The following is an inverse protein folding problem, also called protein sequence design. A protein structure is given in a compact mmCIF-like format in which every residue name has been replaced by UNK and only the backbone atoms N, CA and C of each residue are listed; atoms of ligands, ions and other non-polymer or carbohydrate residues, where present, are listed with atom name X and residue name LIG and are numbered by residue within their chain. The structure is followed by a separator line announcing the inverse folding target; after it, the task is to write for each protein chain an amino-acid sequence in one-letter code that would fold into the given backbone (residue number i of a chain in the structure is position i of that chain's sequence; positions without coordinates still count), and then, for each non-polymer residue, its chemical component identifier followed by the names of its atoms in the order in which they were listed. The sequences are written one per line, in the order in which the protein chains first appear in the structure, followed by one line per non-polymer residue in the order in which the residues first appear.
data_IF_060403786015
#
_entry.id   IF_060403786015
#
_cell.length_a   1.000
_cell.length_b   1.000
_cell.length_c   1.000
_cell.angle_alpha   90.00
_cell.angle_beta   90.00
_cell.angle_gamma   90.00
#
_symmetry.space_group_name_H-M   'P 1'
#
loop_
_entity.id
_entity.type
_entity.pdbx_description
1 polymer ?
#
# COMPACT_ATOMS: atom_id res chain seq x y z
N UNK A 1 30.39 20.38 -102.82
CA UNK A 1 29.31 21.53 -101.98
C UNK A 1 28.50 21.24 -101.27
N UNK A 2 28.44 21.44 -99.80
CA UNK A 2 27.42 21.19 -99.13
C UNK A 2 27.86 21.77 -97.62
N UNK A 3 27.09 22.82 -97.09
CA UNK A 3 27.22 24.06 -96.18
C UNK A 3 26.73 23.17 -95.00
N UNK A 4 27.86 22.94 -93.82
CA UNK A 4 27.38 22.54 -92.61
C UNK A 4 26.77 23.48 -91.72
N UNK A 5 25.63 23.20 -91.43
CA UNK A 5 24.84 24.46 -90.04
C UNK A 5 25.46 23.60 -88.83
N UNK A 6 25.94 24.84 -88.09
CA UNK A 6 26.07 24.44 -86.59
C UNK A 6 25.24 24.92 -85.81
N UNK A 7 24.63 23.55 -84.91
CA UNK A 7 23.88 24.54 -84.13
C UNK A 7 24.27 24.56 -82.73
N UNK A 8 24.53 25.73 -82.19
CA UNK A 8 24.76 26.34 -80.88
C UNK A 8 23.73 25.29 -79.96
N UNK A 9 23.61 24.59 -79.02
CA UNK A 9 22.55 24.23 -77.93
C UNK A 9 23.16 25.33 -76.39
N UNK A 10 22.40 25.33 -76.10
CA UNK A 10 22.32 26.92 -74.80
C UNK A 10 21.82 25.70 -73.82
N UNK A 11 22.95 25.26 -72.88
CA UNK A 11 22.89 24.31 -71.57
C UNK A 11 22.05 25.57 -70.79
N UNK A 12 20.69 25.30 -70.28
CA UNK A 12 20.47 26.16 -68.81
C UNK A 12 20.20 25.45 -68.05
N UNK A 13 21.04 25.87 -67.03
CA UNK A 13 21.10 25.08 -65.91
C UNK A 13 20.22 25.44 -64.43
N UNK A 14 19.33 24.88 -64.46
CA UNK A 14 18.02 25.06 -63.45
C UNK A 14 18.76 24.88 -62.22
N UNK A 15 18.98 25.77 -60.95
CA UNK A 15 19.20 25.36 -59.89
C UNK A 15 17.72 25.35 -59.38
N UNK A 16 17.62 24.23 -58.87
CA UNK A 16 16.31 23.80 -57.91
C UNK A 16 17.00 23.61 -56.15
N UNK A 17 16.29 25.09 -56.02
CA UNK A 17 16.48 25.39 -54.33
C UNK A 17 15.25 24.33 -53.47
N UNK A 18 15.65 23.05 -53.11
CA UNK A 18 15.40 22.75 -52.08
C UNK A 18 15.21 23.38 -50.82
N UNK A 19 14.20 23.86 -50.75
CA UNK A 19 13.58 24.55 -49.36
C UNK A 19 13.13 23.22 -48.37
N UNK A 20 14.36 22.72 -47.86
CA UNK A 20 13.62 21.66 -46.54
C UNK A 20 13.13 22.80 -45.55
N UNK A 21 11.84 22.82 -45.29
CA UNK A 21 10.99 22.65 -44.43
C UNK A 21 11.07 22.20 -43.22
N UNK A 22 12.08 21.96 -42.05
CA UNK A 22 12.32 21.57 -41.36
C UNK A 22 10.53 21.24 -40.43
N UNK A 23 10.27 20.01 -40.18
CA UNK A 23 8.92 19.93 -39.71
C UNK A 23 9.44 19.39 -38.18
N UNK A 24 9.46 20.23 -37.17
CA UNK A 24 9.58 20.42 -35.94
C UNK A 24 8.40 19.32 -35.32
N UNK A 25 8.72 17.62 -35.22
CA UNK A 25 7.82 16.89 -34.69
C UNK A 25 8.05 17.84 -33.29
N UNK A 26 6.67 18.68 -33.14
CA UNK A 26 6.42 18.70 -31.51
C UNK A 26 6.00 17.29 -31.18
N UNK A 27 6.93 16.89 -30.17
CA UNK A 27 6.42 15.80 -29.51
C UNK A 27 5.34 16.35 -28.54
N UNK A 28 3.78 16.59 -28.51
CA UNK A 28 3.08 16.35 -28.11
C UNK A 28 3.10 15.55 -26.47
N UNK A 29 3.98 16.00 -25.35
CA UNK A 29 4.06 15.58 -24.28
C UNK A 29 2.61 15.86 -23.44
N UNK A 30 1.43 14.97 -24.23
CA UNK A 30 0.39 15.28 -23.11
C UNK A 30 0.91 14.86 -21.53
N UNK A 31 0.31 15.69 -20.99
CA UNK A 31 0.35 16.03 -19.55
C UNK A 31 0.25 14.76 -18.77
N UNK A 32 1.00 13.93 -17.48
CA UNK A 32 0.59 12.56 -17.16
C UNK A 32 -0.86 12.91 -16.55
N UNK A 33 -1.80 11.94 -17.12
CA UNK A 33 -3.24 11.97 -16.97
C UNK A 33 -3.28 11.66 -15.24
N UNK A 34 -2.16 11.34 -14.03
CA UNK A 34 -2.34 11.26 -12.83
C UNK A 34 -1.14 12.13 -12.87
N UNK A 35 -0.98 12.26 -11.32
CA UNK A 35 0.57 12.73 -10.88
C UNK A 35 1.67 11.51 -10.45
N UNK A 36 3.06 11.73 -10.13
CA UNK A 36 3.72 11.42 -10.14
C UNK A 36 4.43 11.81 -8.24
N UNK A 37 4.48 11.08 -7.69
CA UNK A 37 4.98 11.38 -5.98
C UNK A 37 6.29 11.84 -6.54
N UNK A 38 6.60 13.23 -5.90
CA UNK A 38 8.02 14.51 -5.64
C UNK A 38 8.18 15.24 -5.32
N UNK A 39 9.73 15.13 -4.49
CA UNK A 39 10.16 16.06 -3.59
C UNK A 39 9.25 16.89 -3.64
N UNK A 40 9.46 17.26 -2.51
CA UNK A 40 8.67 18.98 -2.12
C UNK A 40 7.21 18.78 -1.53
N UNK A 41 6.43 18.18 -1.31
CA UNK A 41 5.77 17.64 -1.14
C UNK A 41 5.29 17.93 0.62
N UNK A 42 4.20 18.77 0.64
CA UNK A 42 4.31 19.00 2.26
C UNK A 42 2.60 18.61 2.66
N UNK A 43 2.83 17.82 3.21
CA UNK A 43 2.13 17.10 4.33
C UNK A 43 0.99 18.30 4.82
N UNK A 44 -0.64 18.19 5.04
CA UNK A 44 -0.98 19.41 6.10
C UNK A 44 -2.35 18.73 6.38
N UNK A 45 -2.23 17.97 7.63
CA UNK A 45 -3.06 17.29 8.56
C UNK A 45 -3.56 18.66 9.26
N UNK A 46 -5.67 18.32 8.92
CA UNK A 46 -6.11 16.78 8.81
C UNK A 46 -6.38 16.48 7.20
N UNK A 47 -6.59 17.54 6.13
CA UNK A 47 -6.92 17.49 5.11
C UNK A 47 -6.16 15.76 3.75
N UNK A 48 -4.39 16.20 4.63
CA UNK A 48 -3.52 15.15 3.70
C UNK A 48 -4.27 13.26 4.18
N UNK A 49 -5.17 13.21 5.02
CA UNK A 49 -6.06 12.41 5.40
C UNK A 49 -6.77 11.71 4.12
N UNK A 50 -7.54 12.74 3.93
CA UNK A 50 -8.22 12.47 2.31
C UNK A 50 -7.80 11.86 1.48
N UNK A 51 -8.80 12.20 0.66
CA UNK A 51 -8.33 11.14 -0.71
C UNK A 51 -7.62 12.41 -2.07
N UNK A 52 -6.89 11.56 -2.41
CA UNK A 52 -5.40 12.39 -3.43
C UNK A 52 -5.92 12.05 -5.05
N UNK A 53 -7.10 12.26 -5.58
CA UNK A 53 -7.48 11.95 -6.68
C UNK A 53 -6.84 12.29 -7.87
N UNK A 54 -5.64 13.39 -7.72
CA UNK A 54 -4.34 13.62 -8.71
C UNK A 54 -3.79 12.28 -8.93
N UNK A 55 -3.61 11.46 -7.80
CA UNK A 55 -3.07 10.12 -8.21
C UNK A 55 -3.42 9.04 -8.48
N UNK A 56 -3.09 8.25 -9.26
CA UNK A 56 -3.95 6.99 -9.72
C UNK A 56 -4.20 5.81 -8.47
N UNK A 57 -3.64 5.61 -8.10
CA UNK A 57 -3.86 4.59 -6.80
C UNK A 57 -3.51 4.79 -4.96
N UNK A 58 -4.61 4.76 -4.00
CA UNK A 58 -4.42 5.02 -3.07
C UNK A 58 -4.76 3.97 -2.04
N UNK A 59 -4.81 3.86 -0.77
CA UNK A 59 -5.14 3.25 0.03
C UNK A 59 -4.80 3.61 1.30
N UNK A 60 -5.71 3.35 2.28
CA UNK A 60 -5.81 3.62 3.54
C UNK A 60 -5.85 1.89 4.23
N UNK A 61 -5.03 1.43 5.15
CA UNK A 61 -4.58 0.86 5.07
C UNK A 61 -4.63 0.48 7.28
N UNK A 62 -5.48 -0.60 7.75
CA UNK A 62 -5.43 -1.15 9.47
C UNK A 62 -5.34 -2.17 9.70
N UNK A 63 -4.93 -2.13 10.39
CA UNK A 63 -4.46 -3.76 11.26
C UNK A 63 -4.03 -3.48 12.96
N UNK A 64 -4.36 -4.39 13.38
CA UNK A 64 -4.59 -4.32 14.75
C UNK A 64 -4.28 -5.68 15.61
N UNK A 65 -4.00 -5.30 17.01
CA UNK A 65 -4.13 -6.46 17.89
C UNK A 65 -5.24 -6.40 19.09
N UNK A 66 -6.17 -6.70 19.33
CA UNK A 66 -7.27 -6.41 20.24
C UNK A 66 -7.22 -7.61 21.04
N UNK A 67 -7.54 -7.15 22.56
CA UNK A 67 -7.95 -8.30 23.68
C UNK A 67 -9.49 -7.63 23.72
N UNK A 68 -10.24 -9.20 24.07
CA UNK A 68 -11.62 -9.01 25.09
C UNK A 68 -11.18 -9.25 26.56
N UNK A 69 -11.98 -8.24 26.94
CA UNK A 69 -12.23 -8.86 28.66
C UNK A 69 -11.84 -10.32 29.03
N UNK A 70 -11.43 -10.76 29.50
CA UNK A 70 -11.50 -12.49 29.78
C UNK A 70 -10.29 -12.58 29.42
N UNK A 71 -9.31 -12.09 28.28
CA UNK A 71 -7.82 -12.31 27.09
C UNK A 71 -7.55 -12.87 25.91
N UNK A 72 -9.25 -12.82 25.37
CA UNK A 72 -9.11 -13.81 24.56
C UNK A 72 -8.88 -12.60 23.11
N UNK A 73 -7.91 -13.48 22.36
CA UNK A 73 -7.34 -12.18 21.53
C UNK A 73 -7.37 -12.59 19.95
N UNK A 74 -7.32 -11.66 19.33
CA UNK A 74 -7.79 -11.19 18.02
C UNK A 74 -6.87 -10.07 17.05
N UNK A 75 -6.77 -10.43 15.57
CA UNK A 75 -5.79 -9.69 14.85
C UNK A 75 -7.09 -9.09 13.64
N UNK A 76 -6.91 -7.97 13.08
CA UNK A 76 -7.60 -7.35 12.22
C UNK A 76 -6.91 -6.54 11.38
N UNK A 77 -7.66 -6.87 9.95
CA UNK A 77 -7.09 -5.91 8.88
C UNK A 77 -8.62 -5.29 8.50
N UNK A 78 -8.05 -3.76 8.08
CA UNK A 78 -9.24 -3.18 7.19
C UNK A 78 -8.58 -2.31 6.58
N UNK A 79 -8.50 -2.54 4.94
CA UNK A 79 -8.19 -1.50 3.92
C UNK A 79 -8.92 -1.63 2.53
N UNK A 80 -9.11 -0.05 2.56
CA UNK A 80 -9.73 0.86 1.59
C UNK A 80 -8.87 0.92 0.28
N UNK A 81 -8.94 0.61 -1.21
CA UNK A 81 -8.31 1.37 -2.11
C UNK A 81 -9.15 2.08 -2.96
N UNK A 82 -8.42 3.15 -3.52
CA UNK A 82 -8.72 3.94 -4.58
C UNK A 82 -8.30 3.83 -5.57
N UNK A 83 -9.08 3.80 -7.26
CA UNK A 83 -7.85 3.48 -8.34
C UNK A 83 -8.92 4.80 -9.55
N UNK A 84 -8.14 5.66 -9.46
CA UNK A 84 -8.86 6.20 -10.67
C UNK A 84 -8.86 5.60 -12.23
N UNK A 85 -9.38 5.96 -13.13
CA UNK A 85 -9.13 5.42 -14.29
C UNK A 85 -8.99 6.49 -15.31
N UNK A 86 -8.18 6.28 -16.19
CA UNK A 86 -7.57 7.29 -17.40
C UNK A 86 -8.98 7.59 -17.65
N UNK A 87 -8.71 9.26 -17.99
CA UNK A 87 -9.90 9.76 -18.89
C UNK A 87 -10.37 9.16 -20.52
N UNK A 88 -9.20 8.38 -20.99
CA UNK A 88 -9.38 7.83 -22.10
C UNK A 88 -9.58 6.59 -22.09
N UNK A 89 -10.14 5.75 -21.10
CA UNK A 89 -10.55 5.09 -20.96
C UNK A 89 -12.17 4.88 -20.21
N UNK A 90 -12.59 6.41 -19.72
CA UNK A 90 -14.00 6.73 -19.50
C UNK A 90 -14.78 7.04 -20.69
N UNK A 91 -15.70 6.34 -21.30
CA UNK A 91 -16.27 6.28 -22.31
C UNK A 91 -16.96 8.18 -21.87
N UNK A 92 -16.78 9.17 -22.97
CA UNK A 92 -17.23 10.11 -23.17
C UNK A 92 -18.52 10.61 -23.57
N UNK A 93 -19.48 9.70 -22.87
CA UNK A 93 -20.80 9.91 -22.37
C UNK A 93 -21.11 10.96 -21.36
N UNK A 94 -21.66 11.95 -21.54
CA UNK A 94 -21.79 13.08 -20.40
C UNK A 94 -22.88 11.79 -19.21
N UNK A 95 -22.88 10.58 -19.09
CA UNK A 95 -23.89 10.01 -18.21
C UNK A 95 -22.97 10.01 -16.75
N UNK A 96 -23.94 10.16 -15.77
CA UNK A 96 -23.81 9.48 -14.45
C UNK A 96 -23.19 8.24 -14.26
N UNK A 97 -23.03 7.43 -15.12
CA UNK A 97 -22.35 5.92 -15.46
C UNK A 97 -20.93 6.17 -15.71
N UNK A 98 -20.28 7.15 -15.82
CA UNK A 98 -19.21 7.33 -16.24
C UNK A 98 -17.99 6.94 -15.16
N UNK A 99 -17.83 6.37 -15.47
CA UNK A 99 -16.66 5.56 -14.36
C UNK A 99 -15.58 6.38 -13.89
N UNK A 100 -15.29 7.13 -12.77
CA UNK A 100 -14.17 7.71 -12.74
C UNK A 100 -13.02 6.71 -11.82
N UNK A 101 -13.37 6.55 -10.50
CA UNK A 101 -13.35 6.06 -9.63
C UNK A 101 -13.44 4.55 -9.16
N UNK A 102 -12.93 3.19 -9.00
CA UNK A 102 -13.08 2.34 -8.60
C UNK A 102 -12.55 2.17 -6.94
N UNK A 103 -13.59 1.34 -6.19
CA UNK A 103 -13.39 1.56 -4.93
C UNK A 103 -13.75 0.18 -4.12
N UNK A 104 -12.02 -0.22 -3.73
CA UNK A 104 -12.15 -1.97 -3.24
C UNK A 104 -11.81 -1.93 -1.90
N UNK A 105 -12.42 -2.70 -1.11
CA UNK A 105 -12.14 -2.71 0.25
C UNK A 105 -11.81 -4.45 0.38
N UNK A 106 -10.96 -4.56 1.84
CA UNK A 106 -10.56 -5.73 2.14
C UNK A 106 -11.00 -5.63 4.00
N UNK A 107 -11.80 -6.46 4.27
CA UNK A 107 -11.90 -6.93 5.94
C UNK A 107 -11.42 -8.19 6.52
N UNK A 108 -10.88 -8.55 7.08
CA UNK A 108 -10.09 -9.50 8.05
C UNK A 108 -10.07 -9.50 9.08
N UNK A 109 -10.62 -10.97 10.18
CA UNK A 109 -10.93 -10.70 11.43
C UNK A 109 -10.17 -12.15 11.79
N UNK A 110 -8.43 -11.99 12.61
CA UNK A 110 -8.39 -13.48 13.29
C UNK A 110 -8.65 -13.61 14.64
N UNK A 111 -9.43 -15.16 14.77
CA UNK A 111 -9.28 -14.86 16.37
C UNK A 111 -8.91 -16.45 16.65
N UNK A 112 -8.04 -15.96 17.66
CA UNK A 112 -6.52 -16.81 18.04
C UNK A 112 -7.19 -18.18 18.31
N UNK A 113 -7.89 -17.83 20.01
CA UNK A 113 -8.90 -19.20 20.45
C UNK A 113 -9.66 -19.26 19.74
N UNK A 114 -10.47 -19.28 18.49
CA UNK A 114 -11.39 -20.08 17.53
C UNK A 114 -10.48 -20.52 16.73
N UNK A 115 -9.08 -20.45 16.67
CA UNK A 115 -8.26 -20.81 15.50
C UNK A 115 -8.89 -20.47 14.25
N UNK A 116 -9.74 -19.63 13.61
CA UNK A 116 -10.30 -18.60 12.57
C UNK A 116 -9.99 -17.92 11.94
N UNK A 117 -9.43 -17.80 10.67
CA UNK A 117 -9.42 -16.45 9.94
C UNK A 117 -10.75 -16.26 8.84
N UNK A 118 -11.06 -15.34 9.00
CA UNK A 118 -12.51 -14.80 8.67
C UNK A 118 -11.85 -13.22 7.54
N UNK A 119 -12.53 -13.70 6.33
CA UNK A 119 -12.20 -12.37 5.71
C UNK A 119 -13.46 -11.96 4.37
N UNK A 120 -13.71 -10.82 4.20
CA UNK A 120 -14.52 -10.53 2.83
C UNK A 120 -13.91 -9.58 1.97
N UNK A 121 -14.39 -9.26 1.01
CA UNK A 121 -13.68 -8.37 0.04
C UNK A 121 -15.13 -7.46 -0.81
N UNK A 122 -14.60 -6.89 -1.41
CA UNK A 122 -15.81 -5.66 -2.13
C UNK A 122 -14.94 -4.75 -3.21
N UNK A 123 -16.11 -4.52 -4.04
CA UNK A 123 -15.18 -3.48 -5.05
C UNK A 123 -16.91 -2.82 -5.22
N UNK A 124 -16.59 -1.65 -5.48
CA UNK A 124 -17.66 -0.52 -6.05
C UNK A 124 -17.01 0.48 -6.80
N UNK A 125 -17.91 0.67 -7.89
CA UNK A 125 -17.17 2.27 -8.08
C UNK A 125 -17.56 3.73 -7.37
N UNK A 126 -17.25 4.82 -7.59
CA UNK A 126 -17.98 5.92 -7.63
C UNK A 126 -19.39 6.17 -7.41
N UNK A 127 -20.09 6.50 -6.76
CA UNK A 127 -21.53 7.58 -6.54
C UNK A 127 -22.48 6.98 -6.01
N UNK A 128 -23.63 7.55 -6.35
CA UNK A 128 -24.79 6.92 -5.62
C UNK A 128 -24.71 6.55 -3.88
N UNK A 129 -24.01 7.44 -3.53
CA UNK A 129 -23.55 7.31 -2.24
C UNK A 129 -22.88 5.48 -1.44
N UNK A 130 -22.21 4.46 -2.76
CA UNK A 130 -21.99 3.85 -2.37
C UNK A 130 -20.53 3.29 -1.99
N UNK A 131 -20.00 4.32 -2.42
CA UNK A 131 -18.26 4.13 -2.27
C UNK A 131 -17.64 5.14 -2.50
N UNK A 132 -17.27 5.86 -1.77
CA UNK A 132 -16.11 7.55 -2.11
C UNK A 132 -15.19 7.23 -1.58
N UNK A 133 -14.64 9.07 -1.10
CA UNK A 133 -13.57 9.18 -0.19
C UNK A 133 -13.64 11.27 -0.50
N UNK A 134 -13.49 11.58 0.68
CA UNK A 134 -13.27 12.52 1.27
C UNK A 134 -12.15 13.32 0.62
N UNK A 135 -11.69 14.49 0.37
CA UNK A 135 -10.48 15.37 -0.07
C UNK A 135 -10.05 15.97 1.22
N UNK A 136 -11.00 16.41 1.66
CA UNK A 136 -10.27 17.53 3.00
C UNK A 136 -10.20 16.73 4.34
N UNK A 137 -10.48 15.61 4.51
CA UNK A 137 -10.34 14.66 5.71
C UNK A 137 -10.62 13.10 5.59
N UNK A 138 -10.01 12.49 6.44
CA UNK A 138 -10.19 11.23 6.69
C UNK A 138 -11.97 10.91 6.31
N UNK A 139 -12.50 10.43 5.27
CA UNK A 139 -13.60 9.81 5.08
C UNK A 139 -13.49 8.70 3.71
N UNK A 140 -13.36 7.67 4.35
CA UNK A 140 -13.35 6.75 3.20
C UNK A 140 -14.90 5.51 3.66
N UNK A 141 -15.22 5.66 2.05
CA UNK A 141 -16.46 4.36 2.75
C UNK A 141 -16.80 3.37 1.40
N UNK A 142 -16.84 2.23 1.53
CA UNK A 142 -17.71 1.06 0.49
C UNK A 142 -18.95 0.67 1.09
N UNK A 143 -20.26 0.60 1.07
CA UNK A 143 -21.68 0.14 1.62
C UNK A 143 -21.21 0.90 2.79
N UNK A 144 -21.62 0.02 3.90
CA UNK A 144 -21.64 -0.02 5.30
C UNK A 144 -19.82 0.14 5.91
N UNK A 145 -18.91 -0.16 5.10
CA UNK A 145 -17.51 -0.07 5.78
C UNK A 145 -17.17 1.20 5.46
N UNK A 146 -16.52 1.42 6.66
CA UNK A 146 -15.57 3.25 6.46
C UNK A 146 -14.74 3.37 7.19
N UNK A 147 -14.08 4.05 7.27
CA UNK A 147 -12.84 4.42 7.99
C UNK A 147 -12.98 6.08 7.86
N UNK A 148 -13.62 6.71 9.02
CA UNK A 148 -13.29 8.42 9.05
C UNK A 148 -13.12 8.69 10.47
N UNK A 149 -12.49 9.86 10.61
CA UNK A 149 -12.42 10.79 11.58
C UNK A 149 -13.64 11.28 12.16
N UNK A 150 -13.80 11.12 13.27
CA UNK A 150 -15.07 11.75 14.47
C UNK A 150 -14.40 12.79 14.79
N UNK A 151 -13.26 13.60 15.31
CA UNK A 151 -13.23 14.31 15.77
C UNK A 151 -11.45 15.08 15.06
N UNK A 152 -11.26 15.87 14.13
CA UNK A 152 -9.79 16.46 13.72
C UNK A 152 -9.40 17.08 14.75
N UNK A 153 -9.91 17.60 16.28
CA UNK A 153 -8.80 18.03 17.08
C UNK A 153 -7.91 17.16 17.81
N UNK A 154 -8.66 15.56 17.94
CA UNK A 154 -7.50 14.55 18.77
C UNK A 154 -7.65 13.59 17.47
N UNK A 155 -7.83 14.12 16.38
CA UNK A 155 -7.47 13.10 15.10
C UNK A 155 -7.70 11.66 15.52
N UNK A 156 -8.67 11.68 16.17
CA UNK A 156 -9.74 10.47 16.33
C UNK A 156 -11.01 9.92 15.40
N UNK A 157 -10.27 8.90 14.99
CA UNK A 157 -11.22 8.18 13.99
C UNK A 157 -12.22 6.59 13.93
N UNK A 158 -13.09 6.60 13.42
CA UNK A 158 -13.55 5.19 13.79
C UNK A 158 -14.13 4.04 12.27
N UNK A 159 -13.80 2.90 12.85
CA UNK A 159 -13.56 1.74 11.52
C UNK A 159 -14.83 1.03 12.09
N UNK A 160 -14.96 0.93 10.99
CA UNK A 160 -16.73 0.20 11.03
C UNK A 160 -16.47 -0.93 9.99
N UNK A 161 -17.21 -2.56 9.88
CA UNK A 161 -16.87 -3.21 9.21
C UNK A 161 -17.88 -4.29 9.02
N UNK A 162 -18.78 -4.63 8.30
CA UNK A 162 -19.58 -5.62 8.68
C UNK A 162 -20.13 -6.64 7.73
N UNK A 163 -20.13 -7.67 7.87
CA UNK A 163 -20.83 -9.17 6.82
C UNK A 163 -21.84 -9.82 7.72
N UNK A 164 -22.74 -10.75 7.29
CA UNK A 164 -23.21 -11.62 8.07
C UNK A 164 -22.68 -12.16 9.08
N UNK A 165 -21.35 -12.70 8.96
CA UNK A 165 -20.76 -13.43 9.70
C UNK A 165 -20.09 -12.41 11.19
N UNK A 166 -19.37 -11.62 10.64
CA UNK A 166 -18.01 -10.62 11.79
C UNK A 166 -18.26 -9.32 11.27
N UNK A 167 -18.14 -8.79 11.86
CA UNK A 167 -17.67 -7.32 12.29
C UNK A 167 -16.99 -6.82 13.43
N UNK A 168 -16.53 -5.40 12.60
CA UNK A 168 -15.54 -4.59 14.27
C UNK A 168 -17.15 -2.98 13.98
N UNK A 169 -16.73 -2.47 15.18
CA UNK A 169 -16.91 -1.32 15.67
C UNK A 169 -16.29 -0.95 16.16
N UNK A 170 -15.01 0.25 15.84
CA UNK A 170 -13.40 0.32 16.24
C UNK A 170 -13.15 1.62 16.52
N UNK A 171 -13.12 2.35 17.44
CA UNK A 171 -12.24 3.35 17.91
C UNK A 171 -10.79 3.44 17.75
N UNK A 172 -10.32 4.31 17.21
CA UNK A 172 -8.62 4.56 16.94
C UNK A 172 -7.88 5.70 16.99
N UNK A 173 -7.40 6.30 18.02
CA UNK A 173 -6.55 7.27 18.38
C UNK A 173 -4.79 7.08 18.46
N UNK A 174 -4.68 8.30 17.46
CA UNK A 174 -2.68 8.43 17.49
C UNK A 174 -2.21 9.06 18.86
N UNK A 175 -1.81 7.59 19.04
CA UNK A 175 -0.29 7.94 20.42
C UNK A 175 0.68 8.94 19.75
N UNK A 176 1.04 8.87 18.86
CA UNK A 176 2.53 9.06 18.09
C UNK A 176 2.04 10.04 17.07
N UNK A 177 2.67 10.96 16.64
CA UNK A 177 2.64 11.65 15.22
C UNK A 177 2.67 11.16 14.26
N UNK A 178 2.57 11.65 12.96
CA UNK A 178 1.97 10.61 11.97
C UNK A 178 3.30 10.57 11.35
N UNK A 179 4.36 9.09 10.67
CA UNK A 179 5.38 8.48 10.94
C UNK A 179 5.68 8.93 9.07
N UNK A 180 6.17 9.97 8.29
CA UNK A 180 6.56 9.95 7.10
C UNK A 180 7.58 9.09 6.74
N UNK A 181 7.30 7.92 5.69
CA UNK A 181 8.72 6.87 5.03
C UNK A 181 8.90 7.63 4.25
N UNK A 182 10.66 6.79 3.96
CA UNK A 182 11.72 7.37 2.91
C UNK A 182 12.22 8.70 3.37
N UNK A 183 12.26 9.39 1.94
CA UNK A 183 12.55 10.48 2.04
C UNK A 183 11.95 11.94 2.12
N UNK A 184 11.18 12.52 3.23
CA UNK A 184 10.34 13.27 3.34
C UNK A 184 8.51 12.37 2.97
N UNK A 185 8.68 11.19 3.25
CA UNK A 185 7.41 10.91 2.86
C UNK A 185 7.34 10.47 1.21
N UNK A 186 8.81 10.46 0.85
CA UNK A 186 8.80 9.74 -0.35
C UNK A 186 9.27 8.09 -0.26
N UNK A 187 8.34 7.66 -0.67
CA UNK A 187 8.74 5.45 -0.68
C UNK A 187 9.09 5.02 -1.78
N UNK A 188 10.41 4.56 -2.34
CA UNK A 188 10.83 4.40 -3.90
C UNK A 188 9.71 2.63 -3.97
N UNK A 189 9.77 2.83 -5.13
CA UNK A 189 9.07 1.39 -5.46
C UNK A 189 9.53 0.75 -6.48
N UNK A 190 10.29 1.27 -6.98
CA UNK A 190 11.76 0.81 -8.15
C UNK A 190 12.83 1.81 -8.49
N UNK A 191 13.94 1.94 -9.41
CA UNK A 191 14.79 2.64 -9.81
C UNK A 191 14.46 3.83 -10.20
N UNK A 192 13.78 3.84 -11.05
CA UNK A 192 13.19 5.53 -11.56
C UNK A 192 12.38 5.86 -10.61
N UNK A 193 13.14 7.42 -10.57
CA UNK A 193 12.06 8.72 -10.12
C UNK A 193 10.99 8.43 -9.64
N UNK A 194 10.01 8.23 -11.09
CA UNK A 194 8.85 8.53 -11.13
C UNK A 194 8.00 6.86 -10.09
N UNK A 195 9.09 6.41 -10.25
CA UNK A 195 8.69 4.76 -9.31
C UNK A 195 8.67 4.96 -7.68
N UNK A 196 7.78 5.59 -7.17
CA UNK A 196 7.43 6.55 -5.55
C UNK A 196 5.98 6.53 -5.22
N UNK A 197 5.26 6.27 -4.79
CA UNK A 197 4.52 6.81 -3.68
C UNK A 197 4.89 7.59 -2.72
N UNK A 198 3.55 8.58 -1.91
CA UNK A 198 3.64 9.58 -0.94
C UNK A 198 3.20 8.72 0.35
N UNK A 199 3.94 8.37 1.60
CA UNK A 199 3.74 7.41 2.34
C UNK A 199 4.21 7.96 3.61
N UNK A 200 2.42 7.84 4.76
CA UNK A 200 2.66 8.18 6.06
C UNK A 200 2.15 6.83 7.01
N UNK A 201 2.61 6.71 8.15
CA UNK A 201 1.48 5.62 8.99
C UNK A 201 1.54 6.53 10.34
N UNK A 202 0.27 6.08 10.83
CA UNK A 202 0.06 6.26 12.35
C UNK A 202 0.48 4.96 12.89
N UNK A 203 1.86 4.78 13.62
CA UNK A 203 2.16 3.46 14.13
C UNK A 203 2.15 3.42 15.08
N UNK A 204 1.10 3.74 15.84
CA UNK A 204 0.63 3.78 17.47
C UNK A 204 -0.68 4.21 17.69
N UNK A 205 -2.15 2.95 17.56
CA UNK A 205 -2.89 4.12 17.30
C UNK A 205 -3.69 2.86 19.03
N UNK A 206 -4.06 3.65 19.65
CA UNK A 206 -4.85 2.89 20.97
C UNK A 206 -5.79 2.66 20.19
N UNK A 207 -6.48 1.24 20.48
CA UNK A 207 -8.17 1.07 20.08
C UNK A 207 -8.56 0.48 20.69
N UNK A 208 -10.12 1.29 20.84
CA UNK A 208 -11.35 0.31 21.54
C UNK A 208 -12.33 0.10 20.94
N UNK A 209 -13.48 -0.55 21.03
CA UNK A 209 -14.47 -1.00 20.57
C UNK A 209 -15.00 -2.66 20.88
N UNK A 210 -15.26 -2.97 19.48
CA UNK A 210 -16.77 -4.07 19.44
C UNK A 210 -16.08 -5.01 18.62
N UNK A 211 -15.73 -6.24 18.48
CA UNK A 211 -16.11 -7.39 17.52
C UNK A 211 -17.27 -8.32 17.75
N UNK A 212 -17.75 -8.46 16.74
CA UNK A 212 -18.63 -9.89 17.01
C UNK A 212 -18.74 -10.91 15.88
N UNK A 213 -18.59 -11.80 16.04
CA UNK A 213 -18.23 -12.83 15.41
C UNK A 213 -19.81 -13.93 15.77
N UNK A 214 -20.23 -13.88 14.83
CA UNK A 214 -22.36 -14.81 14.94
C UNK A 214 -23.10 -13.88 15.47
N UNK A 215 -23.17 -14.35 16.67
CA UNK A 215 -24.36 -13.92 17.37
C UNK A 215 -23.65 -13.68 18.85
N UNK A 216 -22.11 -13.59 18.76
CA UNK A 216 -21.09 -13.22 20.50
C UNK A 216 -21.02 -11.68 19.86
N UNK A 217 -20.65 -11.07 20.92
CA UNK A 217 -20.06 -9.85 20.80
C UNK A 217 -18.98 -9.73 21.88
N UNK A 218 -18.30 -9.09 21.25
CA UNK A 218 -16.72 -8.81 22.64
C UNK A 218 -16.17 -7.17 22.13
N UNK A 219 -16.47 -6.95 23.54
CA UNK A 219 -15.65 -5.49 23.82
C UNK A 219 -14.54 -5.62 23.81
N UNK A 220 -13.32 -4.53 22.78
CA UNK A 220 -11.27 -5.00 23.05
C UNK A 220 -11.16 -3.79 23.37
N UNK A 221 -10.06 -4.18 23.35
CA UNK A 221 -9.19 -2.93 23.71
C UNK A 221 -7.57 -3.39 23.34
N UNK A 222 -7.15 -2.63 22.72
CA UNK A 222 -5.41 -2.86 22.18
C UNK A 222 -4.62 -1.89 21.25
N UNK A 223 -3.59 -2.41 20.12
CA UNK A 223 -3.41 -1.42 19.59
C UNK A 223 -3.76 -1.77 18.00
N UNK A 224 -3.63 -0.64 17.18
CA UNK A 224 -3.60 -0.62 15.69
C UNK A 224 -2.65 0.49 15.47
N UNK A 225 -2.33 0.25 14.05
CA UNK A 225 -0.97 0.29 12.69
C UNK A 225 -2.18 0.89 11.80
N UNK A 226 -1.87 2.07 11.08
CA UNK A 226 -2.47 2.69 9.57
C UNK A 226 -1.66 3.09 8.94
N UNK A 227 -1.33 2.53 7.58
CA UNK A 227 -0.96 3.55 6.25
C UNK A 227 -1.56 3.95 5.70
N UNK A 228 -1.44 5.27 5.09
CA UNK A 228 -1.83 6.19 3.80
C UNK A 228 -0.58 6.05 3.03
N UNK A 229 -1.17 5.44 1.87
CA UNK A 229 -0.16 5.71 0.48
C UNK A 229 -1.01 6.11 -0.04
N UNK A 230 -0.19 6.82 -1.58
CA UNK A 230 -0.76 7.81 -2.72
C UNK A 230 0.45 7.60 -3.49
N UNK A 231 -0.08 7.27 -4.87
CA UNK A 231 1.07 7.42 -5.76
C UNK A 231 0.65 6.91 -7.29
N UNK A 232 1.35 7.10 -8.71
CA UNK A 232 0.85 6.61 -9.52
C UNK A 232 1.91 5.50 -10.26
N UNK A 233 2.88 5.31 -9.40
CA UNK A 233 3.71 4.40 -10.11
C UNK A 233 3.46 3.14 -10.24
N UNK A 234 3.95 2.40 -11.12
CA UNK A 234 3.80 0.93 -11.39
C UNK A 234 5.23 0.21 -10.36
N UNK A 235 5.12 -0.93 -9.64
CA UNK A 235 6.20 -1.00 -9.36
C UNK A 235 7.21 -2.42 -10.54
N UNK A 236 8.75 -2.14 -10.12
CA UNK A 236 9.73 -2.48 -10.93
C UNK A 236 9.42 -3.69 -11.60
N UNK A 237 9.53 -3.86 -12.88
CA UNK A 237 9.37 -4.64 -14.07
C UNK A 237 9.51 -6.30 -13.31
N UNK A 238 11.06 -6.54 -12.71
CA UNK A 238 11.62 -7.83 -12.10
C UNK A 238 10.86 -8.06 -10.80
N UNK A 239 10.12 -7.02 -9.83
CA UNK A 239 9.65 -7.18 -8.53
C UNK A 239 8.25 -8.34 -9.19
N UNK A 240 8.15 -9.24 -8.66
CA UNK A 240 6.87 -10.24 -8.20
C UNK A 240 5.92 -10.11 -7.46
N UNK A 241 6.59 -9.45 -5.82
CA UNK A 241 5.29 -9.45 -4.92
C UNK A 241 6.65 -8.44 -3.58
N UNK A 242 5.94 -8.38 -2.74
CA UNK A 242 6.53 -7.71 -1.60
C UNK A 242 6.06 -8.78 -0.39
N UNK A 243 7.17 -8.32 0.61
CA UNK A 243 7.04 -8.77 2.04
C UNK A 243 6.77 -7.58 3.08
N UNK A 244 5.87 -7.12 3.77
CA UNK A 244 5.40 -5.59 4.66
C UNK A 244 5.34 -6.16 5.98
N UNK A 245 6.17 -5.47 6.64
CA UNK A 245 5.99 -6.03 8.10
C UNK A 245 5.31 -5.00 9.40
N UNK A 246 4.56 -4.72 10.09
CA UNK A 246 4.72 -3.47 11.21
C UNK A 246 5.08 -4.41 12.13
N UNK A 247 5.90 -3.47 13.29
CA UNK A 247 6.11 -4.16 14.49
C UNK A 247 5.90 -3.13 15.61
N UNK A 248 5.50 -3.49 16.50
CA UNK A 248 5.31 -2.63 17.66
C UNK A 248 5.68 -3.36 19.13
N UNK A 249 6.81 -2.78 19.69
CA UNK A 249 7.71 -3.66 20.65
C UNK A 249 7.20 -2.66 21.65
N UNK A 250 7.61 -3.44 23.04
CA UNK A 250 7.18 -3.98 24.27
C UNK A 250 8.28 -2.36 25.14
N UNK A 251 9.29 -1.78 24.47
CA UNK A 251 9.56 -0.61 24.67
C UNK A 251 9.66 0.66 23.93
N UNK A 252 8.48 0.48 23.59
CA UNK A 252 7.50 1.52 22.72
C UNK A 252 8.09 1.84 21.57
N UNK A 253 9.15 0.75 20.62
CA UNK A 253 9.31 1.47 19.67
C UNK A 253 8.39 0.36 18.46
N UNK A 254 8.87 1.34 17.50
CA UNK A 254 8.00 0.54 15.98
C UNK A 254 8.92 0.14 14.92
N UNK A 255 9.10 -0.77 14.42
CA UNK A 255 9.20 -0.87 12.84
C UNK A 255 8.15 -1.10 11.55
N UNK A 256 8.73 -0.04 10.74
CA UNK A 256 8.14 -0.55 9.28
C UNK A 256 9.26 -1.12 8.96
N UNK A 257 8.71 -2.37 7.89
CA UNK A 257 9.67 -2.86 6.73
C UNK A 257 8.98 -2.83 5.46
N UNK A 258 9.64 -2.96 4.35
CA UNK A 258 9.00 -3.97 3.63
C UNK A 258 10.23 -4.32 2.54
N UNK A 259 9.91 -5.64 1.78
CA UNK A 259 11.02 -5.92 1.02
C UNK A 259 9.94 -6.37 -0.41
N UNK A 260 10.93 -5.54 -1.20
CA UNK A 260 10.27 -5.70 -2.63
C UNK A 260 10.92 -7.10 -3.20
N UNK A 261 10.28 -8.34 -3.66
CA UNK A 261 11.12 -9.37 -4.44
C UNK A 261 10.94 -9.65 -5.86
N UNK A 262 12.16 -9.88 -5.89
CA UNK A 262 12.79 -10.14 -7.38
C UNK A 262 12.01 -11.76 -8.10
N UNK A 263 11.96 -11.65 -9.37
CA UNK A 263 12.06 -13.06 -9.14
C UNK A 263 12.98 -14.43 -9.06
N UNK A 264 14.46 -13.96 -9.16
CA UNK A 264 15.47 -14.75 -8.46
C UNK A 264 15.50 -14.94 -6.54
N UNK A 265 14.22 -14.42 -6.41
CA UNK A 265 14.19 -14.42 -4.92
C UNK A 265 14.65 -13.20 -4.06
N UNK A 266 15.72 -12.48 -4.73
CA UNK A 266 16.61 -11.59 -3.79
C UNK A 266 15.52 -10.26 -3.73
N UNK A 267 16.19 -9.52 -2.40
CA UNK A 267 15.52 -8.17 -2.33
C UNK A 267 15.98 -6.95 -3.63
N UNK A 268 14.62 -6.76 -3.85
CA UNK A 268 15.05 -5.26 -4.66
C UNK A 268 16.19 -4.11 -3.90
N UNK A 269 17.14 -3.15 -4.25
CA UNK A 269 17.85 -2.78 -3.60
C UNK A 269 16.87 -1.54 -2.65
N UNK A 270 15.76 -1.07 -3.26
CA UNK A 270 14.64 0.05 -2.82
C UNK A 270 14.24 -0.35 -1.85
N UNK A 271 14.20 -1.49 -1.27
CA UNK A 271 13.57 -1.53 -0.18
C UNK A 271 13.68 -1.38 0.74
N UNK A 272 12.89 -0.91 1.75
CA UNK A 272 13.38 0.23 2.87
C UNK A 272 12.11 -0.57 3.93
N UNK A 273 12.61 0.68 5.43
CA UNK A 273 11.99 0.91 6.24
C UNK A 273 11.92 2.50 7.19
N UNK A 274 11.66 2.01 8.27
CA UNK A 274 11.73 3.08 9.53
C UNK A 274 11.63 2.76 10.67
N UNK A 275 12.84 2.62 11.35
CA UNK A 275 12.66 2.17 12.81
C UNK A 275 11.86 3.81 13.92
N UNK A 276 11.06 4.04 14.63
CA UNK A 276 10.39 4.54 14.96
C UNK A 276 10.51 4.77 16.68
N UNK A 277 11.51 5.31 17.04
CA UNK A 277 11.51 5.66 18.58
C UNK A 277 10.64 5.88 19.69
N UNK A 278 10.53 5.36 20.66
CA UNK A 278 9.29 6.41 21.85
C UNK A 278 8.87 7.19 22.24
N UNK A 279 10.25 8.34 21.50
CA UNK A 279 10.31 9.94 22.05
C UNK A 279 9.22 10.53 20.26
N UNK A 280 9.48 9.35 19.21
CA UNK A 280 8.27 10.01 18.23
C UNK A 280 9.96 10.03 16.94
N UNK A 281 11.00 10.02 17.30
CA UNK A 281 11.89 10.27 16.77
C UNK A 281 12.36 8.58 15.44
N UNK A 282 12.64 9.24 14.34
CA UNK A 282 12.55 8.05 13.03
C UNK A 282 13.63 8.04 12.63
N UNK A 283 13.95 6.69 12.69
CA UNK A 283 15.38 6.67 11.44
C UNK A 283 15.14 5.50 10.25
N UNK A 284 15.35 6.29 9.00
CA UNK A 284 15.34 5.44 8.12
C UNK A 284 16.07 4.40 7.94
N UNK A 285 15.64 3.18 7.00
CA UNK A 285 16.42 1.85 6.84
C UNK A 285 16.71 1.54 5.47
N UNK A 286 17.41 1.17 4.91
CA UNK A 286 17.55 1.11 3.78
C UNK A 286 17.80 -0.63 3.85
N UNK A 287 17.99 -1.13 2.44
CA UNK A 287 18.33 -2.48 2.09
C UNK A 287 19.24 -3.25 2.77
N UNK A 288 20.56 -2.49 2.75
CA UNK A 288 21.91 -2.68 3.85
C UNK A 288 21.44 -2.76 5.37
N UNK A 289 20.81 -2.19 5.87
CA UNK A 289 20.46 -2.31 7.49
C UNK A 289 19.95 -2.90 8.33
N UNK A 290 19.01 -3.54 7.40
CA UNK A 290 17.82 -4.67 7.40
C UNK A 290 17.91 -6.21 6.88
N UNK A 291 17.98 -7.11 7.43
CA UNK A 291 17.79 -8.63 6.58
C UNK A 291 16.89 -9.47 7.33
N UNK A 292 15.67 -10.12 6.22
CA UNK A 292 14.86 -10.22 6.90
C UNK A 292 15.34 -11.71 6.39
N UNK A 293 15.64 -12.85 7.15
CA UNK A 293 15.69 -14.73 7.01
C UNK A 293 14.21 -15.21 7.24
N UNK A 294 13.73 -15.78 6.48
CA UNK A 294 11.96 -16.80 6.53
C UNK A 294 12.99 -17.77 7.35
N UNK A 295 12.66 -18.35 8.15
CA UNK A 295 12.86 -19.75 9.15
C UNK A 295 12.09 -20.90 8.77
N UNK A 296 10.51 -20.84 8.72
CA UNK A 296 9.80 -21.74 8.45
C UNK A 296 8.38 -21.46 7.65
N UNK A 297 7.92 -22.02 7.25
CA UNK A 297 6.65 -21.88 6.11
C UNK A 297 5.78 -23.25 6.61
N UNK A 298 4.52 -22.43 5.92
CA UNK A 298 2.89 -23.01 5.47
C UNK A 298 2.97 -23.44 4.38
N UNK A 299 2.10 -24.02 3.58
CA UNK A 299 1.80 -24.53 2.23
C UNK A 299 -0.08 -24.44 2.65
N UNK A 300 -0.47 -23.55 1.57
CA UNK A 300 -1.66 -23.31 1.38
C UNK A 300 -2.55 -24.40 1.20
N UNK A 301 -3.14 -24.55 1.16
CA UNK A 301 -4.36 -26.18 1.11
C UNK A 301 -5.11 -25.58 0.14
N UNK A 302 -5.59 -24.35 -0.46
CA UNK A 302 -6.18 -23.39 -1.33
C UNK A 302 -5.46 -22.95 -2.38
N UNK A 303 -4.68 -22.36 -2.68
CA UNK A 303 -3.06 -21.67 -3.37
C UNK A 303 -2.20 -22.69 -3.86
N UNK A 304 -2.17 -23.84 -2.88
CA UNK A 304 -0.55 -24.33 -2.62
C UNK A 304 0.38 -23.57 -2.89
N UNK A 305 0.70 -22.42 -2.67
CA UNK A 305 1.69 -20.94 -2.39
C UNK A 305 1.98 -21.31 -1.15
N UNK A 306 3.31 -21.35 -0.32
CA UNK A 306 4.09 -21.59 0.10
C UNK A 306 4.46 -19.96 0.92
N UNK A 307 3.69 -19.54 2.24
CA UNK A 307 4.31 -19.23 2.58
C UNK A 307 5.95 -18.99 3.68
N UNK A 308 6.32 -17.86 4.09
CA UNK A 308 7.16 -18.00 5.38
C UNK A 308 6.55 -18.03 6.34
N UNK A 309 6.31 -18.46 7.72
CA UNK A 309 5.36 -17.98 9.04
C UNK A 309 6.28 -18.01 10.00
N UNK A 310 7.40 -17.54 9.35
CA UNK A 310 8.50 -17.62 10.52
C UNK A 310 9.88 -16.66 10.03
N UNK A 311 10.52 -15.37 11.13
CA UNK A 311 11.48 -14.61 10.11
C UNK A 311 12.54 -14.25 11.32
N UNK A 312 13.69 -14.39 10.84
CA UNK A 312 14.59 -13.48 11.69
C UNK A 312 14.53 -12.16 10.96
N UNK A 313 14.75 -11.03 11.41
CA UNK A 313 15.15 -9.64 11.61
C UNK A 313 16.17 -9.52 12.36
N UNK A 314 17.04 -8.50 11.53
CA UNK A 314 18.33 -8.39 12.22
C UNK A 314 18.67 -7.35 11.68
N UNK A 315 19.43 -6.01 12.57
CA UNK A 315 20.00 -5.02 12.25
C UNK A 315 20.97 -4.34 13.46
N UNK A 316 22.03 -5.16 13.22
CA UNK A 316 23.26 -4.72 13.92
C UNK A 316 23.43 -3.69 14.21
N UNK A 317 23.55 -2.53 13.35
CA UNK A 317 23.72 -1.07 13.53
C UNK A 317 22.49 -0.44 14.59
N UNK A 318 21.19 -1.11 14.31
CA UNK A 318 20.12 -0.22 15.45
C UNK A 318 20.60 -1.60 16.57
N UNK A 319 21.45 -2.11 16.83
CA UNK A 319 20.94 -3.49 17.87
C UNK A 319 19.56 -4.29 18.04
N UNK A 320 19.50 -4.61 16.48
CA UNK A 320 17.91 -5.59 16.74
C UNK A 320 18.14 -6.86 16.18
N UNK A 321 18.10 -7.70 16.79
CA UNK A 321 17.52 -8.92 16.26
C UNK A 321 16.10 -9.95 16.87
N UNK A 322 15.01 -9.81 15.87
CA UNK A 322 13.98 -10.24 16.88
C UNK A 322 13.89 -11.22 15.80
N UNK A 323 13.27 -12.82 16.52
CA UNK A 323 12.06 -13.51 15.98
C UNK A 323 11.05 -13.22 15.54
N UNK A 324 10.37 -13.27 14.79
CA UNK A 324 8.74 -12.79 14.49
C UNK A 324 8.23 -14.15 13.95
N UNK A 325 7.17 -14.00 14.54
CA UNK A 325 6.24 -15.68 14.23
C UNK A 325 4.64 -15.00 13.60
N UNK A 326 4.15 -15.76 12.59
CA UNK A 326 2.75 -15.78 12.81
C UNK A 326 1.83 -16.31 14.03
N UNK A 327 0.97 -15.82 14.22
CA UNK A 327 0.36 -15.94 15.02
C UNK A 327 -1.31 -17.64 14.80
N UNK A 328 -1.28 -17.48 13.53
CA UNK A 328 -2.14 -18.23 12.52
C UNK A 328 -1.75 -18.48 11.92
N UNK A 329 -2.01 -19.78 10.98
CA UNK A 329 -0.86 -20.04 9.67
C UNK A 329 -2.05 -19.85 8.42
N UNK A 330 -3.17 -20.23 8.64
CA UNK A 330 -3.82 -19.71 7.45
C UNK A 330 -4.62 -18.62 7.25
N UNK A 331 -4.19 -17.41 7.43
CA UNK A 331 -4.38 -16.01 7.23
C UNK A 331 -4.34 -15.50 5.57
N UNK A 332 -4.52 -16.58 4.87
CA UNK A 332 -4.58 -16.44 3.50
C UNK A 332 -6.01 -15.64 2.69
N UNK A 333 -5.64 -14.73 2.16
CA UNK A 333 -7.31 -13.65 1.24
C UNK A 333 -7.12 -14.56 0.35
N UNK A 334 -7.73 -15.00 -0.62
CA UNK A 334 -8.58 -14.66 -2.04
C UNK A 334 -9.72 -13.89 -2.21
N UNK A 335 -9.38 -12.56 -2.77
CA UNK A 335 -9.79 -11.68 -2.98
C UNK A 335 -10.46 -11.43 -4.43
N UNK A 336 -11.12 -12.29 -4.76
CA UNK A 336 -11.60 -13.02 -6.10
C UNK A 336 -12.38 -12.04 -7.12
N UNK A 337 -13.45 -11.27 -5.78
CA UNK A 337 -14.37 -10.67 -6.05
C UNK A 337 -13.94 -8.78 -5.86
N UNK A 338 -12.79 -8.50 -5.51
CA UNK A 338 -12.43 -7.30 -5.73
C UNK A 338 -10.87 -7.23 -6.27
N UNK A 339 -9.62 -7.28 -6.01
CA UNK A 339 -8.42 -7.25 -6.14
C UNK A 339 -7.65 -7.94 -7.03
N UNK A 340 -8.82 -9.40 -6.71
CA UNK A 340 -8.15 -10.81 -7.76
C UNK A 340 -6.49 -10.91 -7.30
N UNK A 341 -6.34 -10.43 -6.14
CA UNK A 341 -4.86 -11.27 -6.08
C UNK A 341 -5.07 -12.25 -4.39
N UNK A 342 -4.00 -12.94 -4.60
CA UNK A 342 -4.34 -13.85 -3.48
C UNK A 342 -2.92 -13.30 -2.39
N UNK A 343 -3.35 -13.32 -1.46
CA UNK A 343 -2.16 -12.92 -0.53
C UNK A 343 -2.43 -13.59 0.42
N UNK A 344 -1.43 -13.46 1.63
CA UNK A 344 -1.31 -13.71 3.16
C UNK A 344 -1.31 -12.53 4.03
N UNK A 345 -1.91 -11.92 5.25
CA UNK A 345 -1.80 -11.25 5.76
C UNK A 345 -2.20 -11.56 6.94
N UNK A 346 -1.03 -11.39 7.70
CA UNK A 346 -1.68 -11.69 9.08
C UNK A 346 -0.78 -11.41 10.57
N UNK A 347 -1.41 -11.66 11.72
CA UNK A 347 -0.82 -11.52 12.79
C UNK A 347 -0.08 -11.91 13.31
N UNK A 348 1.38 -11.29 13.70
CA UNK A 348 2.00 -12.22 14.06
C UNK A 348 2.43 -11.52 16.03
N UNK A 349 3.74 -11.97 16.34
CA UNK A 349 4.64 -11.42 17.35
C UNK A 349 5.79 -11.96 17.42
N UNK A 350 6.55 -10.87 17.75
CA UNK A 350 8.05 -10.96 18.00
C UNK A 350 8.55 -11.29 19.36
N UNK A 351 9.58 -11.56 19.37
CA UNK A 351 10.48 -11.63 20.43
C UNK A 351 11.94 -11.38 20.37
N UNK A 352 13.05 -11.09 20.88
CA UNK A 352 14.37 -10.83 20.68
C UNK A 352 14.83 -9.75 22.06
N UNK A 353 15.88 -9.28 20.90
CA UNK A 353 16.34 -8.06 21.29
C UNK A 353 16.75 -6.71 20.72
N UNK A 354 16.19 -5.42 21.19
CA UNK A 354 16.14 -4.35 20.66
C UNK A 354 17.47 -3.57 21.72
N UNK A 355 18.73 -2.81 20.70
CA UNK A 355 19.52 -2.34 21.47
C UNK A 355 20.05 -2.49 23.36
N UNK A 356 19.89 -4.21 23.01
CA UNK A 356 20.69 -4.74 24.34
C UNK A 356 19.73 -5.25 25.03
N UNK A 357 18.65 -4.37 25.20
CA UNK A 357 17.56 -4.87 25.84
C UNK A 357 16.66 -6.18 25.60
N UNK A 358 16.13 -6.86 26.35
CA UNK A 358 14.97 -7.87 25.45
C UNK A 358 13.59 -7.15 25.54
N UNK A 359 12.92 -7.39 24.35
CA UNK A 359 11.98 -6.74 24.05
C UNK A 359 10.79 -8.50 23.61
N UNK A 360 9.46 -8.14 23.60
CA UNK A 360 8.90 -8.60 23.41
C UNK A 360 8.28 -7.83 22.25
N UNK A 361 6.62 -8.38 21.05
CA UNK A 361 5.87 -7.09 20.03
C UNK A 361 5.00 -7.91 19.85
N UNK A 362 4.04 -7.13 19.06
CA UNK A 362 2.98 -7.75 18.14
C UNK A 362 3.23 -6.72 16.63
N UNK A 363 2.59 -7.05 15.74
CA UNK A 363 2.42 -6.53 14.26
C UNK A 363 1.71 -7.33 13.46
N UNK A 364 1.54 -7.31 12.39
CA UNK A 364 1.45 -7.93 10.96
C UNK A 364 2.42 -7.75 10.03
N UNK A 365 1.50 -9.13 9.16
CA UNK A 365 3.07 -8.80 8.00
C UNK A 365 2.25 -9.24 6.88
N UNK A 366 2.39 -8.41 5.60
CA UNK A 366 1.66 -8.95 4.30
C UNK A 366 2.52 -9.77 3.79
N UNK A 367 2.38 -10.70 2.51
CA UNK A 367 3.23 -11.49 1.89
C UNK A 367 2.18 -11.41 0.20
N UNK A 368 2.80 -10.40 -0.82
CA UNK A 368 1.87 -10.26 -1.82
C UNK A 368 3.34 -11.63 -2.70
N UNK A 369 2.58 -11.93 -4.10
CA UNK A 369 3.48 -12.70 -5.12
C UNK A 369 4.03 -14.02 -4.69
N UNK A 370 3.17 -14.63 -3.42
CA UNK A 370 3.74 -15.75 -3.55
C UNK A 370 2.27 -16.99 -4.22
N UNK A 371 1.39 -16.81 -4.36
CA UNK A 371 0.53 -17.57 -4.83
C UNK A 371 0.90 -17.48 -6.24
N UNK A 372 0.56 -16.00 -6.86
CA UNK A 372 1.13 -16.22 -7.93
C UNK A 372 1.63 -14.82 -8.72
N UNK A 373 2.47 -14.36 -9.39
CA UNK A 373 3.37 -13.20 -9.64
C UNK A 373 2.66 -11.91 -9.61
N UNK A 374 3.06 -10.70 -8.76
CA UNK A 374 2.26 -9.77 -8.90
C UNK A 374 2.22 -8.95 -10.10
N UNK A 375 0.75 -9.26 -11.26
CA UNK A 375 1.31 -8.63 -11.76
C UNK A 375 0.40 -7.40 -12.30
N UNK A 376 -0.52 -7.23 -11.55
CA UNK A 376 -1.31 -6.14 -11.31
C UNK A 376 -0.92 -4.21 -11.27
N UNK A 377 -1.14 -3.87 -12.66
CA UNK A 377 -0.94 -2.58 -11.92
C UNK A 377 -2.21 -1.91 -11.15
N UNK A 378 -1.99 -1.78 -10.12
CA UNK A 378 -2.80 -1.17 -8.99
C UNK A 378 -2.72 -0.12 -9.53
#
# INVERSE_FOLDING_TARGET
MTRRHSAFAALTVMVVLLTGTLHSVATDHQAPVFDTAKPGYRYAFPKDHGAHERFRTEWWYYTGHLTAAGGRQFGFELTFFRRGIPPEQVRTHPSQWSIQQLYLAHFALTDLEGNRFLFADKLSREGLGKAGAETDRLHVWLDRWSAAMDDPASSRQRLQAATDAFAIDLQVIPRKPPVLHGREGISRKGTRPEQASHYYSYTHLSTEGDIRIGTDTFSVTGLSWMDHEFGSADLGRDVVGWDWFSLQLSDSTELMWYSLRRADGSADPVSSGTLIFADGRTQPLTARDLTVEPLDYWTSPRSKAKYPQQWRLTAPSMGINLDVRSLLADQELHTARSTRVTYWEGAVSATGQARGAAVTGRGYVELTGYAERFTQRL
#
